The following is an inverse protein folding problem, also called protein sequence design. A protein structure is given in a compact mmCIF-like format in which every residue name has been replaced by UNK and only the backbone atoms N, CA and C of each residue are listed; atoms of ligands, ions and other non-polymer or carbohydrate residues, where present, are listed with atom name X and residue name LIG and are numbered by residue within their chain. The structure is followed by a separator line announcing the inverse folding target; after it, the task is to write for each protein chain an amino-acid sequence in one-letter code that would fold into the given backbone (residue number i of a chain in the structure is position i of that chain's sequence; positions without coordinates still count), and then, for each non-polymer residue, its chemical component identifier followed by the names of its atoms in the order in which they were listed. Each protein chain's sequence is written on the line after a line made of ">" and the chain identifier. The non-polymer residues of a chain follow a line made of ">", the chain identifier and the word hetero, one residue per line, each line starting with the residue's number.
data_IF_392460579784
#
_entry.id   IF_392460579784
#
_cell.length_a   1.000
_cell.length_b   1.000
_cell.length_c   1.000
_cell.angle_alpha   90.00
_cell.angle_beta   90.00
_cell.angle_gamma   90.00
#
_symmetry.space_group_name_H-M   'P 1'
#
loop_
_entity.id
_entity.type
_entity.pdbx_description
1 polymer ?
#
# COMPACT_ATOMS: atom_id res chain seq x y z
N UNK A 1 -17.82 13.87 -16.91
CA UNK A 1 -16.51 14.23 -16.63
C UNK A 1 -15.07 13.23 -16.91
N UNK A 2 -14.48 13.72 -17.18
CA UNK A 2 -13.00 12.50 -17.10
C UNK A 2 -12.39 13.10 -15.67
N UNK A 3 -12.69 11.99 -14.64
CA UNK A 3 -12.21 12.05 -13.55
C UNK A 3 -10.80 11.08 -13.62
N UNK A 4 -10.05 11.96 -13.76
CA UNK A 4 -8.62 11.55 -14.02
C UNK A 4 -8.16 10.68 -12.90
N UNK A 5 -7.97 9.33 -12.51
CA UNK A 5 -7.49 8.90 -11.19
C UNK A 5 -6.24 8.47 -11.52
N UNK A 6 -5.77 9.21 -10.28
CA UNK A 6 -4.20 8.57 -10.13
C UNK A 6 -3.91 7.69 -9.41
N UNK A 7 -2.77 7.19 -10.53
CA UNK A 7 -2.58 5.65 -9.60
C UNK A 7 -0.89 5.75 -9.35
N UNK A 8 -0.94 5.41 -8.24
CA UNK A 8 0.73 5.60 -7.39
C UNK A 8 1.47 4.01 -6.58
N UNK A 9 2.31 3.54 -7.45
CA UNK A 9 3.23 2.94 -7.04
C UNK A 9 4.02 3.00 -6.08
N UNK A 10 4.39 2.11 -5.02
CA UNK A 10 4.64 2.51 -3.89
C UNK A 10 6.02 1.20 -3.51
N UNK A 11 7.41 1.18 -3.38
CA UNK A 11 7.82 -0.03 -3.08
C UNK A 11 8.29 -0.10 -1.33
N UNK A 12 8.22 -1.59 -1.08
CA UNK A 12 8.25 -1.23 0.57
C UNK A 12 9.54 -1.96 0.69
N UNK A 13 10.44 -2.18 1.43
CA UNK A 13 11.07 -3.59 2.24
C UNK A 13 11.50 -3.33 3.47
N UNK A 14 11.02 -4.30 3.62
CA UNK A 14 10.95 -4.61 5.58
C UNK A 14 12.43 -4.66 6.02
N UNK A 15 12.03 -4.86 7.71
CA UNK A 15 14.16 -5.79 7.86
C UNK A 15 13.32 -7.21 7.69
N UNK A 16 14.47 -7.69 8.24
CA UNK A 16 14.26 -9.32 8.09
C UNK A 16 13.74 -9.37 9.59
N UNK A 17 12.95 -10.37 9.26
CA UNK A 17 11.81 -11.27 10.27
C UNK A 17 10.78 -9.72 10.72
N UNK A 18 10.44 -8.98 9.65
CA UNK A 18 9.61 -7.44 10.28
C UNK A 18 8.82 -7.34 9.23
N UNK A 19 8.74 -8.46 8.32
CA UNK A 19 8.17 -7.90 7.38
C UNK A 19 6.41 -8.37 7.30
N UNK A 20 5.88 -9.37 7.89
CA UNK A 20 4.58 -10.05 8.13
C UNK A 20 4.07 -8.42 9.19
N UNK A 21 4.92 -7.98 10.53
CA UNK A 21 4.77 -6.75 11.19
C UNK A 21 4.73 -5.60 10.65
N UNK A 22 5.59 -5.16 9.70
CA UNK A 22 6.01 -4.01 8.67
C UNK A 22 4.57 -3.99 8.02
N UNK A 23 3.82 -4.96 7.53
CA UNK A 23 2.79 -5.52 6.47
C UNK A 23 1.62 -4.96 7.72
N UNK A 24 1.56 -5.23 8.29
CA UNK A 24 -0.06 -5.72 9.17
C UNK A 24 -0.10 -3.87 9.45
N UNK A 25 1.12 -3.15 9.83
CA UNK A 25 1.19 -2.03 10.64
C UNK A 25 0.93 -0.71 8.89
N UNK A 26 1.70 -0.81 7.77
CA UNK A 26 1.42 -0.22 6.87
C UNK A 26 -0.33 -0.23 6.25
N UNK A 27 -0.89 -1.70 6.05
CA UNK A 27 -2.27 -1.73 5.65
C UNK A 27 -3.23 -1.55 6.58
N UNK A 28 -3.41 -1.22 8.11
CA UNK A 28 -3.97 -0.51 9.01
C UNK A 28 -3.72 1.21 8.34
N UNK A 29 -2.63 1.46 8.61
CA UNK A 29 -2.36 2.92 8.13
C UNK A 29 -3.06 3.13 6.76
N UNK A 30 -2.95 2.38 5.56
CA UNK A 30 -3.71 2.21 4.57
C UNK A 30 -5.04 2.53 4.65
N UNK A 31 -5.91 1.31 4.98
CA UNK A 31 -7.06 1.24 5.63
C UNK A 31 -8.06 2.65 6.32
N UNK A 32 -7.06 3.53 6.67
CA UNK A 32 -7.44 4.30 7.98
C UNK A 32 -7.39 5.17 6.89
N UNK A 33 -6.35 5.38 6.05
CA UNK A 33 -6.60 6.75 5.26
C UNK A 33 -7.37 6.89 3.91
N UNK A 34 -8.14 5.16 4.16
CA UNK A 34 -9.32 5.52 3.17
C UNK A 34 -10.35 5.64 3.62
N UNK A 35 -10.96 6.35 4.68
CA UNK A 35 -12.30 6.78 5.23
C UNK A 35 -11.61 8.40 5.55
N UNK A 36 -10.52 9.15 5.47
CA UNK A 36 -10.24 10.06 6.23
C UNK A 36 -9.67 10.75 5.37
N UNK A 37 -8.90 10.48 4.25
CA UNK A 37 -8.32 11.15 2.89
C UNK A 37 -9.01 11.63 1.98
N UNK A 38 -9.16 12.69 1.98
CA UNK A 38 -10.03 13.21 0.39
C UNK A 38 -9.25 13.22 -0.24
N UNK A 39 -10.11 12.31 -1.56
CA UNK A 39 -9.25 12.16 -2.69
C UNK A 39 -8.76 10.97 -2.64
N UNK A 40 -8.54 10.03 -1.27
CA UNK A 40 -8.23 8.76 -1.74
C UNK A 40 -9.00 7.97 -1.62
N UNK A 41 -8.96 6.72 -3.21
CA UNK A 41 -9.80 6.19 -3.44
C UNK A 41 -10.09 4.86 -3.40
N UNK A 42 -8.47 4.13 -2.82
CA UNK A 42 -8.32 3.14 -2.18
C UNK A 42 -7.02 2.46 -2.39
N UNK A 43 -6.16 1.44 -1.94
CA UNK A 43 -5.21 0.51 -2.23
C UNK A 43 -5.37 -0.84 -2.79
N UNK A 44 -4.20 -1.28 -3.08
CA UNK A 44 -3.72 -2.64 -3.26
C UNK A 44 -2.28 -3.14 -3.13
N UNK A 45 -2.22 -4.01 -1.94
CA UNK A 45 -1.09 -4.68 -1.33
C UNK A 45 -0.30 -5.54 -2.64
N UNK A 46 0.64 -5.74 -3.72
CA UNK A 46 1.39 -6.90 -4.30
C UNK A 46 2.39 -7.27 -3.35
N UNK A 47 2.10 -8.08 -2.49
CA UNK A 47 3.38 -9.12 -1.75
C UNK A 47 4.40 -9.95 -2.90
N UNK A 48 5.75 -9.76 -2.44
CA UNK A 48 6.56 -10.44 -3.64
C UNK A 48 7.17 -12.04 -3.36
N UNK A 49 6.60 -12.73 -4.70
CA UNK A 49 7.06 -14.14 -4.18
C UNK A 49 8.53 -14.51 -4.49
N UNK A 50 9.34 -13.86 -4.20
CA UNK A 50 10.86 -14.00 -4.72
C UNK A 50 11.17 -13.27 -3.04
N UNK A 51 10.87 -12.64 -2.50
CA UNK A 51 11.44 -11.78 -1.28
C UNK A 51 10.74 -11.58 -0.46
N UNK A 52 10.20 -12.20 0.64
CA UNK A 52 9.36 -12.17 1.63
C UNK A 52 9.42 -10.56 2.01
N UNK A 53 9.89 -10.09 2.10
CA UNK A 53 10.82 -8.64 2.93
C UNK A 53 10.20 -7.31 2.03
N UNK A 54 9.76 -7.86 0.60
CA UNK A 54 9.40 -6.77 -0.25
C UNK A 54 8.11 -7.14 -0.48
N UNK A 55 7.56 -5.27 -0.47
CA UNK A 55 6.12 -5.73 -1.02
C UNK A 55 5.80 -4.42 -2.05
N UNK A 56 4.82 -4.58 -2.79
CA UNK A 56 4.51 -3.42 -3.51
C UNK A 56 3.05 -2.75 -3.24
N UNK A 57 2.99 -1.37 -3.00
CA UNK A 57 1.26 -1.03 -2.71
C UNK A 57 1.04 0.25 -3.87
N UNK A 58 -0.13 -0.51 -4.92
CA UNK A 58 -0.60 0.70 -5.73
C UNK A 58 -1.77 1.56 -4.79
N UNK A 59 -1.69 2.75 -5.00
CA UNK A 59 -2.48 3.89 -4.66
C UNK A 59 -3.40 4.65 -5.43
N UNK A 60 -4.42 4.72 -5.68
CA UNK A 60 -5.41 5.44 -6.13
C UNK A 60 -5.91 6.59 -5.69
N UNK A 61 -6.20 7.61 -6.57
CA UNK A 61 -6.34 8.91 -6.12
C UNK A 61 -7.34 9.74 -6.46
#
# INVERSE_FOLDING_TARGET
>A
MNDLVFARMSRWTFNEDKADEGFLQLDSQLNSLTRQTKGFRGYMPLLSNRDSNEAAILSLW
#
